data_IF_350711235817
#
_entry.id   IF_350711235817
#
_cell.length_a   1.000
_cell.length_b   1.000
_cell.length_c   1.000
_cell.angle_alpha   90.00
_cell.angle_beta   90.00
_cell.angle_gamma   90.00
#
_symmetry.space_group_name_H-M   'P 1'
#
loop_
_entity.id
_entity.type
_entity.pdbx_description
1 polymer ?
#
# COMPACT_ATOMS: atom_id res chain seq x y z
N UNK A 1 17.66 -20.71 34.90
CA UNK A 1 16.42 -20.23 34.40
C UNK A 1 16.67 -20.83 32.72
N UNK A 2 15.96 -21.32 32.21
CA UNK A 2 15.34 -22.06 30.72
C UNK A 2 14.65 -20.66 30.47
N UNK A 3 15.50 -20.21 29.27
CA UNK A 3 15.09 -18.97 28.29
C UNK A 3 13.72 -19.83 27.84
N UNK A 4 12.41 -19.21 27.66
CA UNK A 4 11.48 -19.28 27.45
C UNK A 4 11.61 -18.78 25.63
N UNK A 5 11.06 -19.49 24.89
CA UNK A 5 11.16 -18.75 23.48
C UNK A 5 9.89 -18.11 23.23
N UNK A 6 10.20 -17.01 22.97
CA UNK A 6 9.11 -16.60 22.50
C UNK A 6 8.02 -16.64 21.44
N UNK A 7 6.88 -16.27 21.82
CA UNK A 7 5.39 -16.66 20.80
C UNK A 7 5.55 -15.69 19.49
N UNK A 8 5.96 -16.28 18.71
CA UNK A 8 5.38 -15.40 17.08
C UNK A 8 4.72 -14.01 17.16
N UNK A 9 3.26 -14.91 17.36
CA UNK A 9 2.17 -13.94 17.02
C UNK A 9 2.13 -12.31 17.90
N UNK A 10 2.91 -12.51 18.93
CA UNK A 10 3.22 -11.41 20.25
C UNK A 10 3.54 -10.36 18.96
N UNK A 11 4.60 -10.98 17.92
CA UNK A 11 5.67 -9.99 17.00
C UNK A 11 4.94 -9.80 15.70
N UNK A 12 3.40 -10.23 15.75
CA UNK A 12 3.05 -10.08 14.68
C UNK A 12 3.54 -10.74 13.38
N UNK A 13 3.83 -11.75 13.88
CA UNK A 13 4.66 -12.69 12.97
C UNK A 13 3.70 -14.11 12.92
N UNK A 14 3.38 -14.63 11.83
CA UNK A 14 2.59 -15.68 11.62
C UNK A 14 3.35 -17.02 11.21
N UNK A 15 2.83 -17.90 12.70
CA UNK A 15 3.87 -19.00 12.02
C UNK A 15 3.84 -19.83 10.97
N UNK A 16 3.14 -19.61 10.11
CA UNK A 16 3.40 -20.44 8.72
C UNK A 16 3.92 -19.68 7.52
N UNK A 17 3.70 -18.55 7.66
CA UNK A 17 3.95 -17.33 6.72
C UNK A 17 5.17 -16.57 6.97
N UNK A 18 5.59 -16.45 8.25
CA UNK A 18 6.39 -15.27 8.48
C UNK A 18 5.42 -14.05 8.74
N UNK A 19 6.84 -13.21 8.25
CA UNK A 19 6.14 -11.64 8.15
C UNK A 19 5.28 -11.24 7.45
N UNK A 20 4.08 -12.27 7.03
CA UNK A 20 3.28 -12.20 5.56
C UNK A 20 1.82 -12.27 6.59
N UNK A 21 0.80 -11.58 6.21
CA UNK A 21 -0.05 -11.83 7.58
C UNK A 21 -0.70 -12.74 7.15
N UNK A 22 -1.53 -12.98 8.29
CA UNK A 22 -2.46 -14.22 8.44
C UNK A 22 -3.39 -14.83 7.63
N UNK A 23 -3.71 -13.46 7.29
CA UNK A 23 -5.21 -13.03 6.41
C UNK A 23 -4.77 -12.26 4.93
N UNK A 24 -6.13 -12.65 3.77
CA UNK A 24 -5.56 -11.68 3.00
C UNK A 24 -5.84 -10.14 3.51
N UNK A 25 -4.68 -9.29 2.38
CA UNK A 25 -4.53 -7.82 3.22
C UNK A 25 -6.28 -7.20 2.27
N UNK A 26 -6.52 -6.07 3.07
CA UNK A 26 -7.44 -5.81 2.27
C UNK A 26 -7.39 -5.18 1.08
N UNK A 27 -8.48 -4.89 0.14
CA UNK A 27 -8.32 -5.31 -1.36
C UNK A 27 -8.68 -3.78 -1.77
N UNK A 28 -9.63 -3.44 -1.32
CA UNK A 28 -10.14 -1.67 -1.14
C UNK A 28 -10.36 -1.14 0.23
N UNK A 29 -9.92 0.06 -0.11
CA UNK A 29 -10.51 1.51 1.13
C UNK A 29 -12.06 1.69 0.97
N UNK A 30 -12.54 2.47 2.00
CA UNK A 30 -13.42 2.73 2.30
C UNK A 30 -14.00 3.20 0.91
N UNK A 31 -15.54 4.00 1.02
CA UNK A 31 -15.83 5.01 -0.11
C UNK A 31 -15.75 6.24 -0.67
N UNK A 32 -14.98 6.45 0.48
CA UNK A 32 -14.45 8.43 0.59
C UNK A 32 -13.12 8.23 -0.02
N UNK A 33 -12.55 7.23 -0.13
CA UNK A 33 -11.13 6.72 -0.74
C UNK A 33 -11.10 6.33 -2.04
N UNK A 34 -12.30 6.68 -2.57
CA UNK A 34 -12.84 6.16 -4.40
C UNK A 34 -11.93 6.49 -5.10
N UNK A 35 -11.55 7.75 -5.38
CA UNK A 35 -10.36 8.12 -6.32
C UNK A 35 -9.59 7.91 -6.20
N UNK A 36 -8.58 7.81 -4.85
CA UNK A 36 -7.46 7.41 -5.19
C UNK A 36 -7.43 5.55 -5.18
N UNK A 37 -8.31 4.74 -4.73
CA UNK A 37 -8.68 3.04 -5.46
C UNK A 37 -8.75 3.10 -7.39
N UNK A 38 -9.43 4.56 -7.68
CA UNK A 38 -9.62 4.35 -9.46
C UNK A 38 -7.83 5.07 -9.85
N UNK A 39 -7.73 5.77 -9.19
CA UNK A 39 -6.36 6.40 -9.58
C UNK A 39 -4.95 5.53 -9.50
N UNK A 40 -4.99 4.21 -8.89
CA UNK A 40 -4.40 3.07 -7.80
C UNK A 40 -4.35 2.09 -9.69
N UNK A 41 -5.50 1.75 -9.93
CA UNK A 41 -5.69 1.22 -11.25
C UNK A 41 -5.44 1.76 -12.39
N UNK A 42 -5.14 2.71 -12.45
CA UNK A 42 -4.79 3.45 -13.64
C UNK A 42 -3.55 3.88 -14.00
N UNK A 43 -2.26 3.81 -12.74
CA UNK A 43 -1.31 4.03 -12.74
C UNK A 43 -0.32 3.99 -14.22
N UNK A 44 -0.34 2.43 -14.26
CA UNK A 44 0.39 1.82 -15.59
C UNK A 44 -0.19 3.03 -16.84
N UNK A 45 -1.15 3.14 -17.03
CA UNK A 45 -1.96 4.17 -17.86
C UNK A 45 -1.69 5.11 -18.34
N UNK A 46 -1.46 5.90 -16.78
CA UNK A 46 -1.61 7.74 -16.73
C UNK A 46 0.53 7.62 -16.75
N UNK A 47 1.05 6.66 -16.34
CA UNK A 47 2.78 6.60 -17.03
C UNK A 47 2.77 6.82 -18.22
N UNK A 48 2.24 5.70 -19.15
CA UNK A 48 2.46 5.30 -20.50
C UNK A 48 1.82 7.12 -21.31
N UNK A 49 0.47 7.41 -20.66
CA UNK A 49 0.70 8.96 -21.24
C UNK A 49 0.91 9.94 -20.91
N UNK A 50 1.76 10.16 -19.77
CA UNK A 50 2.48 11.35 -19.69
C UNK A 50 1.41 12.01 -18.76
N UNK A 51 0.00 11.36 -18.24
CA UNK A 51 -0.97 12.23 -16.97
C UNK A 51 -0.92 11.74 -15.91
N UNK A 52 0.10 11.00 -15.43
CA UNK A 52 0.27 10.33 -13.97
C UNK A 52 0.36 11.48 -12.92
N UNK A 53 1.56 12.58 -12.96
CA UNK A 53 1.88 13.79 -12.19
C UNK A 53 0.57 14.48 -12.07
N UNK A 54 0.31 15.23 -13.18
CA UNK A 54 -1.04 16.09 -13.25
C UNK A 54 -2.05 15.12 -12.67
N UNK A 55 -2.44 14.40 -12.75
CA UNK A 55 -3.73 13.71 -11.65
C UNK A 55 -3.50 13.69 -10.65
N UNK A 56 -2.03 13.23 -9.82
CA UNK A 56 -1.91 13.40 -8.44
C UNK A 56 -1.87 14.56 -8.14
N UNK A 57 -1.35 15.63 -8.73
CA UNK A 57 -1.41 16.98 -7.84
C UNK A 57 -2.69 17.15 -7.80
N UNK A 58 -3.52 16.43 -8.41
CA UNK A 58 -5.24 17.46 -7.79
C UNK A 58 -6.08 16.28 -7.30
N UNK A 59 -5.17 15.36 -7.20
CA UNK A 59 -6.08 14.13 -6.25
C UNK A 59 -6.58 14.76 -5.15
N UNK A 60 -8.20 14.64 -4.61
CA UNK A 60 -8.61 15.05 -3.35
C UNK A 60 -7.40 14.56 -2.28
N UNK A 61 -7.70 15.29 -1.06
CA UNK A 61 -7.41 14.72 0.40
C UNK A 61 -8.48 14.62 1.09
N UNK A 62 -8.68 13.24 1.37
CA UNK A 62 -9.55 12.61 2.35
C UNK A 62 -9.39 12.23 3.45
N UNK A 63 -10.71 12.23 4.44
CA UNK A 63 -10.84 12.64 5.91
C UNK A 63 -9.81 11.04 6.33
N UNK A 64 -8.63 11.11 6.92
CA UNK A 64 -8.34 10.05 6.67
C UNK A 64 -8.43 9.42 8.45
N UNK A 65 -9.69 10.20 9.00
CA UNK A 65 -10.42 9.45 10.06
C UNK A 65 -11.41 8.47 9.64
N UNK A 66 -11.85 8.30 8.64
CA UNK A 66 -12.31 7.20 7.79
C UNK A 66 -11.98 5.71 7.49
N UNK A 67 -10.23 6.29 8.06
CA UNK A 67 -9.42 4.73 8.04
C UNK A 67 -9.71 4.45 9.48
N UNK A 68 -10.60 3.15 9.87
CA UNK A 68 -10.88 3.01 11.16
C UNK A 68 -9.62 1.44 11.52
N UNK A 69 -9.53 0.70 10.43
CA UNK A 69 -9.06 -0.70 11.02
C UNK A 69 -7.35 -0.56 10.56
N UNK A 70 -6.42 -1.37 11.31
CA UNK A 70 -5.22 -1.28 10.76
C UNK A 70 -5.03 -1.99 9.10
N UNK A 71 -5.71 -2.51 8.31
CA UNK A 71 -5.55 -2.96 7.55
C UNK A 71 -5.92 -1.66 6.48
N UNK A 72 -6.89 -0.78 6.72
CA UNK A 72 -7.30 -0.09 6.01
C UNK A 72 -6.25 1.11 5.68
N UNK A 73 -5.43 1.60 7.01
CA UNK A 73 -3.95 2.15 7.28
C UNK A 73 -3.16 2.24 6.58
N UNK A 74 -2.81 0.12 6.22
CA UNK A 74 -2.00 -0.70 5.14
C UNK A 74 -2.19 -0.26 3.98
N UNK A 75 -3.51 -0.40 3.28
CA UNK A 75 -3.76 -0.55 2.09
C UNK A 75 -3.62 1.25 1.71
N UNK A 76 -3.62 1.80 2.66
CA UNK A 76 -3.84 3.56 2.20
C UNK A 76 -2.34 3.81 2.05
N UNK A 77 -1.38 3.25 2.82
CA UNK A 77 0.10 2.83 2.91
C UNK A 77 0.69 2.89 1.40
N UNK A 78 0.06 1.31 1.04
CA UNK A 78 0.18 0.94 -0.26
C UNK A 78 -0.05 1.85 -1.01
N UNK A 79 -1.24 2.81 -1.75
CA UNK A 79 -1.69 3.27 -2.71
C UNK A 79 -0.66 4.35 -2.36
N UNK A 80 -0.39 5.03 -1.89
CA UNK A 80 0.56 6.56 -0.98
C UNK A 80 1.98 6.31 -1.30
N UNK A 81 2.13 4.74 -1.54
CA UNK A 81 3.61 4.36 -1.53
C UNK A 81 4.22 4.07 -3.22
N UNK A 82 2.66 4.06 -3.87
CA UNK A 82 2.77 3.78 -5.37
C UNK A 82 2.55 5.39 -5.66
N UNK A 83 1.73 5.72 -5.42
CA UNK A 83 1.91 7.49 -6.27
C UNK A 83 3.00 7.91 -6.30
N UNK A 84 3.81 7.97 -5.05
CA UNK A 84 4.94 8.74 -4.20
C UNK A 84 6.19 8.27 -5.54
N UNK A 85 6.66 6.90 -5.39
CA UNK A 85 7.06 6.31 -6.36
C UNK A 85 7.44 6.54 -7.96
N UNK A 86 5.68 6.22 -7.83
CA UNK A 86 5.69 6.87 -9.57
C UNK A 86 5.77 7.85 -9.76
N UNK A 87 5.24 8.98 -8.63
CA UNK A 87 5.26 10.36 -9.47
C UNK A 87 6.83 11.21 -9.43
N UNK A 88 7.57 10.69 -8.68
CA UNK A 88 9.06 11.22 -8.48
C UNK A 88 9.54 10.24 -9.75
N UNK A 89 9.51 9.18 -10.08
CA UNK A 89 10.70 8.42 -10.99
C UNK A 89 9.47 8.09 -12.35
N UNK A 90 8.55 8.55 -12.18
CA UNK A 90 7.66 7.99 -13.53
C UNK A 90 7.51 8.89 -14.61
N UNK A 91 8.36 9.89 -14.91
CA UNK A 91 8.58 10.89 -15.52
C UNK A 91 10.05 11.44 -15.99
N UNK A 92 10.66 12.05 -16.37
CA UNK A 92 11.75 12.72 -16.84
C UNK A 92 11.88 14.36 -16.84
N UNK A 93 12.73 14.99 -16.48
CA UNK A 93 13.34 14.81 -15.08
C UNK A 93 12.29 14.22 -13.86
N UNK A 94 13.12 13.66 -12.81
CA UNK A 94 12.92 12.44 -11.75
C UNK A 94 12.29 13.98 -11.06
N UNK A 95 11.14 14.00 -10.06
CA UNK A 95 10.72 15.38 -9.35
C UNK A 95 11.46 14.81 -8.12
N UNK A 96 11.78 16.72 -7.57
CA UNK A 96 12.50 16.48 -6.38
C UNK A 96 11.26 16.86 -4.89
N UNK A 97 10.30 17.39 -5.38
CA UNK A 97 9.01 17.97 -4.59
C UNK A 97 8.05 16.57 -4.81
N UNK A 98 7.25 16.16 -4.27
CA UNK A 98 6.02 15.68 -4.05
C UNK A 98 4.89 16.70 -3.65
N UNK A 99 3.64 16.24 -4.26
CA UNK A 99 3.05 17.89 -4.01
C UNK A 99 1.87 17.03 -3.15
N UNK A 100 1.33 18.23 -1.91
CA UNK A 100 0.77 17.93 -1.29
C UNK A 100 -0.49 16.72 -1.02
N UNK A 101 -0.89 16.92 -2.07
CA UNK A 101 -2.11 15.69 -2.49
C UNK A 101 -1.38 14.03 -2.28
N UNK A 102 -0.32 13.85 -1.90
CA UNK A 102 0.55 13.08 -1.89
C UNK A 102 1.28 12.91 -0.34
N UNK A 103 2.13 13.85 -0.63
CA UNK A 103 2.79 14.26 0.64
C UNK A 103 2.30 13.99 2.07
N UNK A 104 1.20 15.00 2.29
CA UNK A 104 0.55 14.93 3.50
C UNK A 104 0.27 13.81 4.01
N UNK A 105 -0.87 13.00 3.08
CA UNK A 105 -1.66 11.77 3.75
C UNK A 105 -0.36 10.88 3.84
N UNK A 106 0.62 10.91 2.88
CA UNK A 106 1.69 9.83 2.73
C UNK A 106 2.39 9.69 4.34
N UNK A 107 2.84 11.10 4.82
CA UNK A 107 3.22 11.14 6.20
C UNK A 107 2.38 10.88 7.19
N UNK A 108 1.16 11.14 7.31
CA UNK A 108 0.08 11.23 8.25
C UNK A 108 -0.43 9.63 8.64
N UNK A 109 -0.45 8.58 7.29
CA UNK A 109 -0.55 7.52 7.09
C UNK A 109 0.67 6.86 7.61
N UNK A 110 1.77 6.95 7.31
CA UNK A 110 3.18 6.55 7.89
C UNK A 110 3.65 6.74 9.37
N UNK A 111 3.48 7.52 9.70
CA UNK A 111 3.13 7.76 11.13
C UNK A 111 2.39 7.64 11.85
N UNK A 112 1.17 6.95 11.55
CA UNK A 112 0.09 5.90 12.35
C UNK A 112 0.89 4.40 12.11
N UNK A 113 1.51 4.01 11.45
CA UNK A 113 1.83 3.03 11.58
C UNK A 113 3.66 2.64 11.73
N UNK A 114 4.13 3.54 12.56
CA UNK A 114 5.56 3.76 12.80
C UNK A 114 6.52 3.37 11.77
N UNK A 115 6.63 3.98 10.85
CA UNK A 115 7.43 4.33 9.41
C UNK A 115 7.41 5.81 8.78
N UNK A 116 8.40 5.71 8.04
CA UNK A 116 8.76 6.57 7.24
C UNK A 116 7.72 6.34 5.87
N UNK A 117 7.43 7.36 5.26
CA UNK A 117 7.19 7.52 3.96
C UNK A 117 7.37 7.28 2.55
N UNK A 118 8.12 5.94 2.83
CA UNK A 118 8.17 5.51 1.52
C UNK A 118 8.07 3.85 1.13
N UNK A 119 8.27 4.14 -0.02
CA UNK A 119 8.13 2.42 -0.52
C UNK A 119 8.84 1.39 -0.41
N UNK A 120 8.42 0.78 0.56
CA UNK A 120 8.98 -0.29 1.81
C UNK A 120 8.75 -1.46 1.18
N UNK A 121 9.90 -2.71 1.49
CA UNK A 121 8.96 -3.80 1.30
C UNK A 121 8.21 -4.58 2.28
N UNK A 122 7.57 -3.87 3.33
CA UNK A 122 6.17 -4.42 3.91
C UNK A 122 4.97 -3.21 3.15
N UNK A 123 4.92 -2.36 2.54
CA UNK A 123 4.02 -2.27 1.58
C UNK A 123 3.98 -2.80 0.48
N UNK A 124 4.93 -2.94 -0.32
CA UNK A 124 5.22 -3.59 -1.85
C UNK A 124 5.06 -5.02 -1.93
N UNK A 125 5.58 -5.71 -0.88
CA UNK A 125 5.22 -7.01 -1.13
C UNK A 125 4.52 -7.54 -0.06
N UNK A 126 4.54 -7.38 1.32
CA UNK A 126 3.55 -8.48 2.59
C UNK A 126 2.72 -7.95 2.23
N UNK A 127 2.08 -6.50 2.21
CA UNK A 127 0.91 -6.28 2.44
C UNK A 127 0.12 -6.14 0.44
N UNK A 128 0.73 -6.49 -0.13
CA UNK A 128 0.52 -6.38 -1.81
C UNK A 128 0.05 -7.65 -2.30
N UNK A 129 -0.22 -8.43 -1.82
CA UNK A 129 -1.08 -10.06 -2.38
C UNK A 129 -2.40 -10.11 -1.94
N UNK A 130 -3.25 -11.02 -3.11
CA UNK A 130 -4.37 -11.74 -3.24
C UNK A 130 -4.19 -13.04 -3.34
N UNK A 131 -5.42 -13.68 -3.11
CA UNK A 131 -5.66 -15.24 -3.80
C UNK A 131 -5.66 -14.72 -5.53
N UNK A 132 -5.65 -15.54 -6.45
CA UNK A 132 -6.51 -15.29 -7.73
C UNK A 132 -7.58 -16.17 -7.41
N UNK A 133 -7.63 -17.29 -7.14
CA UNK A 133 -9.30 -17.74 -6.25
C UNK A 133 -8.86 -18.70 -5.35
N UNK A 134 -9.76 -17.78 -4.21
CA UNK A 134 -9.79 -17.99 -2.82
C UNK A 134 -10.26 -19.64 -2.16
N UNK A 135 -10.93 -20.54 -3.22
CA UNK A 135 -11.09 -21.85 -2.92
C UNK A 135 -9.78 -23.08 -3.16
N UNK A 136 -8.79 -21.92 -3.93
CA UNK A 136 -7.62 -22.57 -4.26
C UNK A 136 -6.17 -22.16 -2.99
N UNK A 137 -5.39 -23.20 -2.74
CA UNK A 137 -4.30 -23.28 -1.74
C UNK A 137 -3.43 -21.73 -1.91
N UNK A 138 -2.88 -21.21 -0.99
CA UNK A 138 -1.85 -20.01 -1.33
C UNK A 138 -0.53 -21.08 -1.81
N UNK A 139 -0.21 -20.78 -3.21
CA UNK A 139 0.75 -20.86 -4.62
C UNK A 139 0.92 -20.15 -5.38
N UNK A 140 2.37 -20.56 -6.05
CA UNK A 140 2.78 -19.53 -6.74
C UNK A 140 1.80 -18.96 -8.04
N UNK A 141 1.03 -20.10 -8.28
CA UNK A 141 -0.20 -20.12 -9.26
C UNK A 141 -1.20 -19.32 -8.97
N UNK A 142 -1.32 -19.36 -7.83
CA UNK A 142 -2.40 -18.40 -7.30
C UNK A 142 -2.57 -17.51 -6.20
N UNK A 143 -1.28 -17.29 -6.68
CA UNK A 143 -1.42 -15.32 -5.60
C UNK A 143 -0.86 -14.30 -6.90
N UNK A 144 -1.48 -13.04 -6.73
CA UNK A 144 -1.40 -12.12 -7.32
C UNK A 144 -1.23 -11.00 -6.74
N UNK A 145 -0.63 -9.23 -7.39
CA UNK A 145 -0.54 -8.62 -6.91
C UNK A 145 -1.88 -8.19 -6.72
N UNK A 146 -2.21 -6.57 -5.58
CA UNK A 146 -2.98 -6.13 -5.45
C UNK A 146 -2.97 -4.47 -6.16
N UNK A 147 -1.55 -4.42 -5.94
CA UNK A 147 -1.68 -2.73 -6.54
C UNK A 147 0.11 -3.48 -7.51
N UNK A 148 -0.82 -3.01 -8.95
CA UNK A 148 0.93 -3.23 -9.80
C UNK A 148 1.52 -2.10 -9.78
N UNK A 149 3.00 -2.12 -9.86
CA UNK A 149 3.12 -0.28 -10.32
C UNK A 149 3.05 0.32 -11.87
#
# INVERSE_FOLDING_TARGET
MPHQIPNPTDYEIDPERGFLLGHPPLKRLPAEFERWERVAAQVPVLLMTGRLRSTLEHLPLPDLNRLETIDHWRRAMLLLSVFGNSYVWGENPPATVIPRSIAVPWWQVAEKLGRPPIAAHASLGLYNWQLIDEDRPFDLDNVDTLQPF
#
